data_IF_254587242441
#
_entry.id   IF_254587242441
#
_cell.length_a   1.000
_cell.length_b   1.000
_cell.length_c   1.000
_cell.angle_alpha   90.00
_cell.angle_beta   90.00
_cell.angle_gamma   90.00
#
_symmetry.space_group_name_H-M   'P 1'
#
loop_
_entity.id
_entity.type
_entity.pdbx_description
1 polymer ?
#
# COMPACT_ATOMS: atom_id res chain seq x y z
N UNK A 1 27.75 -33.46 -2.27
CA UNK A 1 26.33 -33.00 -1.86
C UNK A 1 27.47 -31.44 -0.58
N UNK A 2 28.94 -31.70 0.27
CA UNK A 2 29.32 -30.58 1.12
C UNK A 2 29.83 -29.93 -0.03
N UNK A 3 30.27 -29.94 -1.29
CA UNK A 3 30.71 -28.70 -2.24
C UNK A 3 29.15 -27.63 -2.61
N UNK A 4 28.44 -28.63 -2.79
CA UNK A 4 27.22 -27.92 -3.17
C UNK A 4 26.74 -26.98 -1.79
N UNK A 5 26.51 -27.63 -0.35
CA UNK A 5 26.23 -26.76 0.61
C UNK A 5 27.53 -25.82 0.44
N UNK A 6 28.62 -25.69 0.38
CA UNK A 6 29.83 -24.38 0.61
C UNK A 6 29.26 -23.33 -0.57
N UNK A 7 28.87 -23.60 -1.74
CA UNK A 7 28.57 -22.77 -2.87
C UNK A 7 27.16 -22.33 -2.81
N UNK A 8 26.43 -22.67 -2.10
CA UNK A 8 25.14 -22.02 -1.52
C UNK A 8 25.16 -21.22 -0.31
N UNK A 9 26.05 -21.42 0.43
CA UNK A 9 26.38 -19.92 1.63
C UNK A 9 27.54 -19.04 1.54
N UNK A 10 26.95 -18.21 0.99
CA UNK A 10 27.94 -17.17 1.01
C UNK A 10 27.46 -15.93 1.42
N UNK A 11 28.04 -14.32 1.14
CA UNK A 11 27.65 -13.86 2.14
C UNK A 11 26.52 -13.11 1.64
N UNK A 12 26.15 -13.40 0.57
CA UNK A 12 24.49 -12.58 -0.01
C UNK A 12 23.56 -13.48 0.68
N UNK A 13 23.65 -14.78 0.54
CA UNK A 13 22.37 -15.85 1.25
C UNK A 13 22.35 -15.43 2.95
N UNK A 14 23.41 -15.14 3.61
CA UNK A 14 23.40 -14.72 4.85
C UNK A 14 22.65 -13.82 5.46
N UNK A 15 23.22 -12.69 4.47
CA UNK A 15 22.49 -11.11 4.36
C UNK A 15 21.04 -11.19 4.19
N UNK A 16 20.65 -12.05 2.79
CA UNK A 16 19.45 -12.10 2.89
C UNK A 16 18.72 -12.62 3.54
N UNK A 17 18.72 -14.02 4.35
CA UNK A 17 17.90 -14.76 5.52
C UNK A 17 17.97 -13.54 6.45
N UNK A 18 19.09 -13.01 7.13
CA UNK A 18 18.95 -11.85 8.23
C UNK A 18 18.21 -10.65 7.58
N UNK A 19 18.02 -10.33 6.43
CA UNK A 19 17.06 -9.10 6.02
C UNK A 19 15.53 -9.38 5.97
N UNK A 20 15.30 -10.65 5.14
CA UNK A 20 14.29 -11.45 5.63
C UNK A 20 13.59 -11.58 7.11
N UNK A 21 14.26 -12.17 7.91
CA UNK A 21 13.99 -12.71 9.19
C UNK A 21 13.74 -10.87 10.12
N UNK A 22 14.94 -9.58 9.93
CA UNK A 22 14.16 -8.69 10.86
C UNK A 22 13.61 -7.78 9.76
N UNK A 23 13.67 -7.70 8.42
CA UNK A 23 12.48 -6.92 7.67
C UNK A 23 11.33 -7.50 7.70
N UNK A 24 10.61 -8.55 7.99
CA UNK A 24 9.38 -9.33 7.93
C UNK A 24 9.02 -8.77 9.80
N UNK A 25 9.69 -8.96 10.49
CA UNK A 25 9.64 -8.30 11.97
C UNK A 25 9.24 -6.96 12.53
N UNK A 26 9.87 -6.40 11.41
CA UNK A 26 10.03 -4.71 11.76
C UNK A 26 8.83 -3.69 10.69
N UNK A 27 8.15 -4.93 9.55
CA UNK A 27 7.26 -4.18 8.55
C UNK A 27 6.20 -5.06 9.83
N UNK A 28 5.61 -6.24 10.86
CA UNK A 28 4.58 -6.50 11.68
C UNK A 28 4.61 -5.61 12.75
N UNK A 29 5.87 -5.15 13.24
CA UNK A 29 6.42 -3.96 14.38
C UNK A 29 5.74 -2.82 13.78
N UNK A 30 5.94 -1.77 12.62
CA UNK A 30 5.09 -1.13 11.86
C UNK A 30 3.68 -0.87 11.82
N UNK A 31 3.59 -2.31 11.36
CA UNK A 31 1.56 -2.44 11.16
C UNK A 31 1.18 -2.11 12.78
N UNK A 32 1.70 -3.14 13.51
CA UNK A 32 1.01 -2.98 15.00
C UNK A 32 0.93 -1.52 15.37
N UNK A 33 2.07 -0.91 15.32
CA UNK A 33 2.39 0.30 15.70
C UNK A 33 1.05 1.58 14.86
N UNK A 34 1.13 0.92 13.45
CA UNK A 34 0.29 1.74 12.44
C UNK A 34 -1.30 1.78 12.83
N UNK A 35 -1.70 1.17 13.78
CA UNK A 35 -2.96 0.99 14.03
C UNK A 35 -3.33 2.04 15.33
N UNK A 36 -1.91 2.27 15.81
CA UNK A 36 -1.92 3.19 16.96
C UNK A 36 -1.34 4.10 16.70
N UNK A 37 -0.30 4.91 15.43
CA UNK A 37 -0.79 5.97 14.69
C UNK A 37 -2.15 6.46 14.66
N UNK A 38 -2.58 5.69 13.60
CA UNK A 38 -3.90 5.99 13.16
C UNK A 38 -4.91 6.78 14.34
N UNK A 39 -4.92 6.40 15.61
CA UNK A 39 -6.08 6.33 16.50
C UNK A 39 -5.13 7.67 16.88
N UNK A 40 -3.96 7.82 17.07
CA UNK A 40 -3.12 9.50 17.76
C UNK A 40 -3.56 10.48 16.87
N UNK A 41 -3.59 10.46 15.34
CA UNK A 41 -3.75 11.13 13.88
C UNK A 41 -5.25 11.22 13.70
N UNK A 42 -5.76 10.43 13.89
CA UNK A 42 -7.48 10.32 13.80
C UNK A 42 -7.87 11.42 15.12
N UNK A 43 -7.39 11.48 16.67
CA UNK A 43 -7.88 12.12 17.72
C UNK A 43 -6.78 13.49 17.48
N UNK A 44 -6.04 13.56 16.94
CA UNK A 44 -5.20 15.12 16.53
C UNK A 44 -6.17 15.60 15.91
N UNK A 45 -6.96 15.32 14.72
CA UNK A 45 -7.81 15.65 13.50
C UNK A 45 -8.76 16.29 13.99
N UNK A 46 -9.26 15.23 15.28
CA UNK A 46 -10.53 15.75 15.99
C UNK A 46 -10.46 16.37 17.00
N UNK A 47 -9.44 16.77 17.53
CA UNK A 47 -8.83 17.61 18.98
C UNK A 47 -9.07 17.40 19.89
N UNK A 48 -8.67 15.76 20.03
CA UNK A 48 -8.47 15.46 21.29
C UNK A 48 -7.53 13.78 21.57
N UNK A 49 -6.97 13.99 22.56
CA UNK A 49 -5.75 13.46 22.92
C UNK A 49 -5.58 11.51 22.53
N UNK A 50 -6.44 10.82 22.06
CA UNK A 50 -5.98 9.46 22.18
C UNK A 50 -5.84 9.10 22.73
N UNK A 51 -5.17 7.50 22.58
CA UNK A 51 -4.80 7.04 23.40
C UNK A 51 -3.78 7.21 23.92
N UNK A 52 -3.65 7.08 25.47
CA UNK A 52 -2.54 7.96 26.36
C UNK A 52 -2.32 6.85 28.09
N UNK A 53 -3.26 5.84 27.55
CA UNK A 53 -3.12 5.48 29.40
C UNK A 53 -2.52 4.08 29.40
N UNK A 54 -2.51 3.24 28.26
CA UNK A 54 -1.92 1.67 28.21
C UNK A 54 -0.74 1.50 27.88
N UNK A 55 0.31 1.87 28.99
CA UNK A 55 1.70 1.79 29.34
C UNK A 55 2.26 0.46 28.95
N UNK A 56 3.81 0.35 28.92
CA UNK A 56 4.45 -0.75 28.78
C UNK A 56 5.56 -1.68 30.00
N UNK A 57 4.08 -1.34 31.53
CA UNK A 57 4.24 -1.81 32.46
C UNK A 57 3.65 -3.08 32.79
N UNK A 58 2.91 -3.40 32.03
CA UNK A 58 2.46 -5.10 32.33
C UNK A 58 2.09 -5.66 33.19
N UNK A 59 1.52 -4.18 34.42
CA UNK A 59 1.60 -4.47 35.75
C UNK A 59 2.85 -4.99 36.95
N UNK A 60 3.62 -4.59 36.33
CA UNK A 60 4.76 -5.24 36.99
C UNK A 60 5.56 -4.50 37.59
N UNK A 61 5.44 -3.83 39.09
CA UNK A 61 6.32 -2.87 40.08
C UNK A 61 7.15 -2.57 39.84
N UNK A 62 8.10 -3.06 38.75
CA UNK A 62 9.37 -2.78 38.82
C UNK A 62 9.28 -1.75 37.37
N UNK A 63 8.20 -1.93 36.57
CA UNK A 63 8.58 -1.45 35.22
C UNK A 63 7.42 -0.05 35.44
N UNK A 64 7.02 0.42 36.61
CA UNK A 64 5.89 1.43 36.88
C UNK A 64 6.07 2.59 36.22
N UNK A 65 7.66 3.00 36.42
CA UNK A 65 8.16 4.27 35.31
C UNK A 65 7.20 3.98 33.95
N UNK A 66 7.44 3.09 33.40
CA UNK A 66 6.32 3.08 31.95
C UNK A 66 5.25 3.15 32.04
N UNK A 67 4.62 3.33 33.20
CA UNK A 67 2.82 3.62 33.12
C UNK A 67 2.25 4.36 32.32
N UNK A 68 1.51 4.15 31.26
CA UNK A 68 1.31 5.62 31.02
C UNK A 68 2.14 6.19 29.88
N UNK A 69 3.08 5.72 29.49
CA UNK A 69 4.00 5.91 28.32
C UNK A 69 3.83 6.02 27.23
N UNK A 70 3.08 7.33 26.78
CA UNK A 70 2.40 7.70 25.26
C UNK A 70 1.60 6.37 25.02
N UNK A 71 0.75 5.12 26.21
CA UNK A 71 0.26 4.31 25.62
C UNK A 71 1.11 3.30 24.54
N UNK A 72 2.27 3.47 24.05
CA UNK A 72 2.75 2.59 23.76
C UNK A 72 2.45 1.09 23.66
N UNK A 73 1.99 0.53 24.99
CA UNK A 73 1.45 -1.00 25.06
C UNK A 73 -0.05 -1.25 24.46
N UNK A 74 -0.20 -0.02 23.88
CA UNK A 74 -1.45 -0.61 23.14
C UNK A 74 -1.66 -1.46 22.48
N UNK A 75 -0.98 -1.51 21.13
CA UNK A 75 -0.77 -2.50 19.93
C UNK A 75 -0.76 -4.26 20.45
N UNK A 76 -0.09 -4.02 21.35
CA UNK A 76 0.17 -5.28 22.76
C UNK A 76 -1.01 -5.71 22.54
N UNK A 77 -1.38 -4.44 23.57
CA UNK A 77 -2.73 -4.96 24.30
C UNK A 77 -4.45 -5.29 23.16
N UNK A 78 -4.28 -4.95 22.02
CA UNK A 78 -5.18 -5.06 20.87
C UNK A 78 -5.03 -6.43 20.60
N UNK A 79 -3.63 -7.04 20.28
CA UNK A 79 -3.02 -8.50 19.77
C UNK A 79 -3.79 -9.10 20.91
N UNK A 80 -3.26 -9.26 22.32
CA UNK A 80 -3.53 -10.33 23.34
C UNK A 80 -4.71 -10.43 23.32
N UNK A 81 -6.05 -9.17 23.46
CA UNK A 81 -7.36 -9.25 23.08
C UNK A 81 -8.13 -10.24 21.99
N UNK A 82 -7.35 -10.18 20.26
CA UNK A 82 -7.52 -11.25 19.56
C UNK A 82 -7.43 -12.85 19.61
N UNK A 83 -6.47 -12.95 20.53
CA UNK A 83 -5.90 -14.04 21.12
C UNK A 83 -7.00 -14.57 22.26
N UNK A 84 -7.44 -13.67 23.12
CA UNK A 84 -8.40 -14.33 23.74
C UNK A 84 -9.73 -14.40 23.47
N UNK A 85 -10.17 -13.23 22.51
CA UNK A 85 -11.52 -13.78 22.03
C UNK A 85 -11.90 -14.73 21.27
N UNK A 86 -13.24 -15.39 21.26
CA UNK A 86 -13.93 -16.57 20.70
C UNK A 86 -13.83 -17.02 19.24
N UNK A 87 -12.97 -17.13 18.59
CA UNK A 87 -13.21 -17.73 17.27
C UNK A 87 -14.41 -18.57 17.13
N UNK A 88 -15.14 -17.48 16.24
CA UNK A 88 -16.68 -18.17 15.82
C UNK A 88 -16.76 -18.30 14.37
N UNK A 89 -16.91 -19.78 13.63
CA UNK A 89 -16.94 -20.25 12.65
C UNK A 89 -18.81 -20.40 12.46
N UNK A 90 -19.43 -19.82 11.29
CA UNK A 90 -20.39 -20.14 10.98
C UNK A 90 -20.84 -22.07 10.09
N UNK A 91 -22.07 -22.20 10.85
CA UNK A 91 -21.98 -23.79 10.08
C UNK A 91 -22.02 -23.56 8.65
N UNK A 92 -22.43 -22.89 7.75
CA UNK A 92 -23.26 -23.13 6.08
C UNK A 92 -21.37 -22.61 5.21
N UNK A 93 -20.20 -22.42 5.89
CA UNK A 93 -19.20 -22.09 5.35
C UNK A 93 -18.43 -22.69 4.69
N UNK A 94 -17.34 -22.88 3.62
CA UNK A 94 -16.11 -23.84 3.12
C UNK A 94 -15.16 -23.64 4.12
N UNK A 95 -15.10 -24.37 5.32
CA UNK A 95 -14.19 -24.01 5.86
C UNK A 95 -12.60 -23.92 5.67
N UNK A 96 -12.20 -24.50 4.70
CA UNK A 96 -11.00 -24.74 4.24
C UNK A 96 -10.28 -23.39 3.41
N UNK A 97 -11.58 -22.78 2.62
CA UNK A 97 -11.36 -21.45 2.18
C UNK A 97 -11.49 -20.63 3.22
N UNK A 98 -12.41 -20.46 4.11
CA UNK A 98 -12.34 -19.53 5.21
C UNK A 98 -11.52 -19.43 6.24
N UNK A 99 -10.52 -20.77 6.15
CA UNK A 99 -9.36 -20.29 7.01
C UNK A 99 -8.03 -20.22 6.02
N UNK A 100 -7.86 -20.11 4.85
CA UNK A 100 -6.92 -19.74 3.99
C UNK A 100 -6.85 -18.58 3.74
N UNK A 101 -8.39 -18.09 3.21
CA UNK A 101 -8.51 -16.74 2.64
C UNK A 101 -7.62 -15.16 2.86
N UNK A 102 -7.79 -15.57 4.57
CA UNK A 102 -6.88 -14.62 5.57
C UNK A 102 -5.64 -14.72 5.11
N UNK A 103 -5.19 -15.60 5.11
CA UNK A 103 -3.74 -16.67 4.65
C UNK A 103 -3.09 -15.42 3.48
N UNK A 104 -3.64 -15.92 2.66
CA UNK A 104 -3.54 -15.47 1.21
C UNK A 104 -3.80 -14.09 1.45
N UNK A 105 -4.31 -13.50 2.04
CA UNK A 105 -4.37 -11.77 2.08
C UNK A 105 -2.77 -11.44 2.58
N UNK A 106 -2.46 -12.00 3.48
CA UNK A 106 -1.16 -11.47 4.32
C UNK A 106 0.28 -11.63 3.77
N UNK A 107 0.24 -13.11 3.14
CA UNK A 107 1.59 -13.54 2.22
C UNK A 107 1.95 -12.58 1.69
N UNK A 108 1.51 -12.02 0.52
CA UNK A 108 1.57 -11.12 -0.74
C UNK A 108 2.11 -10.17 0.00
N UNK A 109 1.72 -9.42 0.61
CA UNK A 109 1.57 -7.81 1.55
C UNK A 109 3.56 -8.47 1.88
N UNK A 110 3.37 -9.25 2.49
CA UNK A 110 4.97 -9.74 3.21
C UNK A 110 5.97 -9.95 2.45
N UNK A 111 5.86 -10.86 1.49
CA UNK A 111 6.73 -11.48 0.49
C UNK A 111 7.28 -9.86 -0.42
N UNK A 112 6.54 -9.02 -0.89
CA UNK A 112 6.63 -7.57 -1.22
C UNK A 112 7.64 -7.17 -0.69
N UNK A 113 8.47 -7.22 0.22
CA UNK A 113 9.11 -6.30 1.05
C UNK A 113 10.64 -7.52 0.70
N UNK A 114 10.76 -8.50 0.45
CA UNK A 114 12.01 -9.47 -0.09
C UNK A 114 12.65 -8.96 -1.51
N UNK A 115 12.41 -8.13 -2.04
CA UNK A 115 12.83 -7.01 -3.03
C UNK A 115 13.77 -5.61 -2.60
N UNK A 116 12.74 -5.54 -1.68
CA UNK A 116 12.83 -3.69 -1.24
C UNK A 116 14.63 -3.86 -0.92
N UNK A 117 15.33 -2.68 -1.16
CA UNK A 117 15.84 -2.80 -1.05
C UNK A 117 16.38 -1.48 0.17
N UNK A 118 16.68 -2.43 1.69
CA UNK A 118 17.00 -1.36 2.71
C UNK A 118 17.72 -0.62 3.00
N UNK A 119 19.02 -0.98 2.64
CA UNK A 119 20.24 -0.41 2.82
C UNK A 119 21.14 -0.36 1.62
N UNK A 120 20.83 -0.51 0.57
CA UNK A 120 21.87 -0.09 -0.46
C UNK A 120 22.27 -1.30 -0.36
N UNK A 121 23.81 -1.42 -1.18
CA UNK A 121 25.59 -2.09 -1.11
C UNK A 121 25.93 -1.99 0.53
N UNK A 122 26.08 -3.44 0.82
CA UNK A 122 27.31 -3.01 1.99
C UNK A 122 28.40 -4.22 1.51
N UNK A 123 29.61 -3.88 1.68
CA UNK A 123 30.68 -4.74 1.39
C UNK A 123 31.38 -5.12 3.35
N UNK A 124 30.99 -6.51 3.05
CA UNK A 124 31.57 -7.57 3.96
C UNK A 124 32.53 -7.83 3.80
N UNK A 125 33.75 -7.71 4.59
CA UNK A 125 35.25 -8.46 4.72
C UNK A 125 35.18 -10.22 4.97
N UNK A 126 36.14 -10.94 4.42
CA UNK A 126 36.51 -12.10 4.36
C UNK A 126 35.62 -12.91 5.46
N UNK A 127 35.11 -13.75 5.77
CA UNK A 127 34.76 -14.61 6.87
C UNK A 127 36.27 -14.69 8.44
N UNK A 128 37.50 -15.15 7.77
CA UNK A 128 38.29 -15.25 8.51
C UNK A 128 38.89 -13.65 8.76
N UNK A 129 38.53 -12.57 8.53
CA UNK A 129 38.90 -10.99 8.57
C UNK A 129 38.27 -11.25 9.63
N UNK A 130 37.01 -11.15 10.17
CA UNK A 130 36.09 -10.90 11.28
C UNK A 130 36.01 -11.65 12.54
N UNK A 131 36.30 -10.64 13.75
CA UNK A 131 37.05 -10.80 14.73
C UNK A 131 35.82 -11.68 15.37
N UNK A 132 34.71 -11.91 15.07
CA UNK A 132 33.12 -12.15 15.75
C UNK A 132 33.77 -13.82 14.93
N UNK A 133 34.09 -14.11 13.63
CA UNK A 133 33.54 -15.59 12.93
C UNK A 133 35.24 -16.50 13.39
N UNK A 134 36.23 -15.64 13.12
CA UNK A 134 37.81 -16.30 13.85
C UNK A 134 37.71 -16.56 15.28
N UNK A 135 36.65 -15.45 16.23
CA UNK A 135 36.74 -15.91 17.49
C UNK A 135 35.64 -17.83 17.70
N UNK A 136 34.48 -17.89 16.34
CA UNK A 136 33.80 -18.81 16.75
C UNK A 136 34.64 -20.28 15.57
N UNK A 137 35.37 -19.75 15.02
CA UNK A 137 36.58 -21.18 14.35
C UNK A 137 37.58 -21.37 15.36
N UNK A 138 37.88 -20.64 16.11
CA UNK A 138 38.67 -21.46 17.64
C UNK A 138 38.11 -21.91 18.71
N UNK A 139 36.82 -21.84 18.15
CA UNK A 139 35.92 -22.92 19.07
C UNK A 139 36.29 -24.30 19.64
N UNK A 140 36.07 -24.94 20.23
CA UNK A 140 37.06 -26.39 20.32
C UNK A 140 35.93 -27.26 19.80
N UNK A 141 36.75 -28.17 19.62
CA UNK A 141 36.57 -29.43 19.26
C UNK A 141 35.59 -29.29 17.57
N UNK A 142 34.37 -30.24 17.71
CA UNK A 142 33.53 -30.32 16.06
C UNK A 142 32.75 -29.19 16.27
N UNK A 143 32.58 -28.44 16.89
CA UNK A 143 32.55 -26.98 16.68
C UNK A 143 32.77 -25.79 15.45
N UNK A 144 34.30 -26.01 16.11
CA UNK A 144 35.04 -24.65 15.27
C UNK A 144 35.66 -25.07 14.14
N UNK A 145 35.54 -26.47 14.07
CA UNK A 145 36.02 -27.18 12.65
C UNK A 145 34.61 -27.43 11.52
N UNK A 146 33.36 -27.69 12.33
CA UNK A 146 31.95 -27.53 11.28
C UNK A 146 31.45 -25.90 11.09
N UNK A 147 31.89 -25.18 11.80
CA UNK A 147 31.85 -23.75 11.56
C UNK A 147 32.96 -22.68 10.52
N UNK A 148 34.12 -23.72 10.51
CA UNK A 148 34.76 -23.25 9.60
C UNK A 148 35.09 -24.08 8.16
N UNK A 149 34.26 -25.20 8.29
CA UNK A 149 33.87 -26.24 7.05
C UNK A 149 32.71 -24.86 6.31
N UNK A 150 31.98 -24.68 7.09
CA UNK A 150 30.61 -24.00 6.61
C UNK A 150 30.99 -22.74 6.19
N UNK A 151 31.75 -21.41 7.14
CA UNK A 151 32.01 -20.26 6.87
C UNK A 151 33.39 -19.94 6.11
N UNK A 152 34.22 -20.65 6.51
CA UNK A 152 35.49 -20.05 6.36
C UNK A 152 36.00 -20.29 4.41
N UNK A 153 35.44 -20.40 3.83
CA UNK A 153 35.29 -20.29 2.45
C UNK A 153 34.77 -18.91 1.65
N UNK A 154 34.45 -17.98 3.01
CA UNK A 154 33.51 -17.24 2.34
C UNK A 154 34.58 -15.56 2.17
N UNK A 155 34.97 -15.23 1.05
CA UNK A 155 35.42 -13.88 0.72
C UNK A 155 34.64 -13.16 1.25
N UNK A 156 35.64 -11.52 0.82
CA UNK A 156 35.10 -10.60 0.82
C UNK A 156 34.63 -10.09 -0.22
N UNK A 157 33.11 -9.68 -0.01
CA UNK A 157 32.08 -9.46 -1.07
C UNK A 157 31.40 -8.30 -0.54
N UNK A 158 30.78 -7.61 -2.02
CA UNK A 158 29.77 -6.33 -1.72
C UNK A 158 28.47 -6.95 -2.42
N UNK A 159 27.81 -6.78 -0.79
CA UNK A 159 26.62 -7.82 -0.75
C UNK A 159 25.09 -7.02 -0.75
N UNK A 160 24.66 -7.02 -1.42
CA UNK A 160 22.98 -5.99 -2.04
C UNK A 160 22.04 -6.27 -0.04
N UNK A 161 21.61 -5.52 0.42
CA UNK A 161 21.06 -5.56 1.78
C UNK A 161 20.00 -5.35 1.15
N UNK A 162 18.79 -6.13 0.93
CA UNK A 162 17.79 -6.65 0.23
C UNK A 162 17.84 -7.99 0.41
N UNK A 163 16.38 -8.60 0.24
CA UNK A 163 16.04 -10.50 0.72
C UNK A 163 16.22 -11.24 -0.62
N UNK A 164 16.20 -10.48 -1.62
CA UNK A 164 16.53 -11.34 -2.64
C UNK A 164 16.94 -10.17 -4.04
N UNK A 165 18.10 -9.76 -4.44
CA UNK A 165 18.36 -9.14 -5.58
C UNK A 165 17.89 -9.90 -6.78
N UNK A 166 16.86 -9.02 -7.86
CA UNK A 166 16.09 -9.59 -8.75
C UNK A 166 15.98 -8.62 -9.96
N UNK A 167 16.11 -8.99 -11.03
CA UNK A 167 16.75 -8.34 -12.09
C UNK A 167 15.27 -7.82 -12.71
N UNK A 168 14.03 -8.55 -12.70
CA UNK A 168 12.61 -8.11 -12.62
C UNK A 168 12.08 -7.87 -11.34
N UNK A 169 12.77 -7.27 -10.14
CA UNK A 169 12.33 -7.22 -9.03
C UNK A 169 10.99 -6.07 -8.64
N UNK A 170 11.08 -4.40 -10.02
CA UNK A 170 9.58 -4.15 -10.12
C UNK A 170 8.48 -4.69 -10.47
N UNK A 171 8.57 -5.76 -11.01
CA UNK A 171 7.20 -6.48 -11.47
C UNK A 171 7.08 -7.60 -10.67
N UNK A 172 8.20 -8.03 -10.21
CA UNK A 172 7.46 -9.11 -9.24
C UNK A 172 7.10 -8.57 -8.29
N UNK A 173 6.76 -7.64 -7.22
CA UNK A 173 6.58 -6.74 -6.44
C UNK A 173 4.91 -6.36 -6.89
N UNK A 174 4.69 -6.37 -8.02
CA UNK A 174 3.50 -5.52 -8.57
C UNK A 174 2.71 -7.19 -8.67
N UNK A 175 3.25 -7.85 -9.40
CA UNK A 175 2.57 -9.40 -9.24
C UNK A 175 2.31 -10.14 -8.45
N UNK A 176 2.97 -9.54 -7.09
CA UNK A 176 2.58 -10.55 -5.86
C UNK A 176 1.69 -9.45 -5.12
N UNK A 177 1.78 -8.66 -5.15
CA UNK A 177 0.68 -7.34 -4.81
C UNK A 177 -0.93 -7.73 -5.11
N UNK A 178 -1.02 -8.44 -6.97
CA UNK A 178 -2.14 -8.97 -7.49
C UNK A 178 -2.57 -9.83 -6.21
N UNK A 179 -1.85 -10.78 -6.19
CA UNK A 179 -2.39 -12.05 -5.66
C UNK A 179 -2.98 -11.80 -4.05
N UNK A 180 -2.76 -10.73 -3.60
CA UNK A 180 -3.55 -10.15 -2.18
C UNK A 180 -4.97 -10.08 -2.80
N UNK A 181 -5.64 -10.01 -4.18
CA UNK A 181 -7.32 -9.28 -4.47
C UNK A 181 -7.53 -11.06 -4.29
N UNK A 182 -7.23 -11.95 -4.30
CA UNK A 182 -7.75 -13.48 -3.68
C UNK A 182 -7.86 -13.84 -2.34
N UNK A 183 -6.83 -13.13 -1.65
CA UNK A 183 -7.57 -13.43 0.04
C UNK A 183 -9.22 -12.63 0.40
N UNK A 184 -9.22 -11.32 -0.06
CA UNK A 184 -10.62 -10.84 0.14
C UNK A 184 -11.30 -11.57 -0.77
N UNK A 185 -11.33 -12.01 -2.20
CA UNK A 185 -12.40 -12.42 -3.21
C UNK A 185 -12.95 -13.66 -2.45
N UNK A 186 -11.85 -14.52 -1.93
CA UNK A 186 -12.38 -16.19 -1.65
C UNK A 186 -12.83 -15.76 -0.03
N UNK A 187 -12.63 -14.94 0.83
CA UNK A 187 -13.03 -14.37 1.96
C UNK A 187 -14.76 -14.45 2.08
N UNK A 188 -14.75 -13.54 1.32
CA UNK A 188 -16.05 -13.32 1.27
C UNK A 188 -17.06 -13.86 0.46
N UNK A 189 -16.34 -15.22 -0.46
CA UNK A 189 -16.72 -15.93 -1.04
C UNK A 189 -17.22 -17.31 -0.65
N UNK A 190 -16.44 -17.72 0.56
CA UNK A 190 -16.62 -18.83 1.51
C UNK A 190 -17.21 -18.52 2.62
N UNK A 191 -17.79 -17.41 3.18
CA UNK A 191 -18.45 -16.95 3.88
C UNK A 191 -19.90 -17.54 3.96
N UNK A 192 -20.34 -17.35 3.13
CA UNK A 192 -21.39 -18.07 3.00
C UNK A 192 -22.59 -16.88 3.25
N UNK A 193 -22.11 -15.79 3.23
CA UNK A 193 -22.88 -14.44 3.23
C UNK A 193 -23.12 -13.72 2.17
N UNK A 194 -24.71 -12.98 1.65
CA UNK A 194 -24.51 -12.34 0.28
C UNK A 194 -24.08 -10.80 0.86
N UNK A 195 -23.79 -10.25 1.73
CA UNK A 195 -23.79 -9.45 2.06
C UNK A 195 -21.43 -9.36 1.95
N UNK A 196 -21.03 -10.19 2.49
CA UNK A 196 -19.81 -10.25 2.38
C UNK A 196 -19.31 -11.28 1.18
N UNK A 197 -20.46 -12.07 0.38
CA UNK A 197 -19.91 -11.67 -1.06
C UNK A 197 -20.07 -10.45 -1.98
N UNK A 198 -21.08 -9.73 -1.55
CA UNK A 198 -20.63 -8.25 -2.36
C UNK A 198 -19.65 -7.50 -1.92
N UNK A 199 -19.23 -7.46 -0.63
CA UNK A 199 -18.35 -7.03 -0.35
C UNK A 199 -16.62 -7.40 -1.09
N UNK A 200 -16.77 -8.55 -0.84
CA UNK A 200 -15.59 -9.17 -1.53
C UNK A 200 -15.55 -8.89 -2.96
N UNK A 201 -16.73 -8.78 -4.12
CA UNK A 201 -16.78 -8.38 -5.42
C UNK A 201 -16.30 -7.33 -5.70
N UNK A 202 -17.10 -6.22 -5.04
CA UNK A 202 -16.72 -4.65 -4.99
C UNK A 202 -15.12 -4.75 -4.78
N UNK A 203 -14.68 -5.45 -3.72
CA UNK A 203 -13.10 -4.92 -3.32
C UNK A 203 -12.25 -5.54 -4.55
N UNK A 204 -12.96 -6.61 -5.33
CA UNK A 204 -12.11 -7.67 -6.48
C UNK A 204 -11.93 -6.39 -7.53
N UNK A 205 -13.63 -5.85 -7.49
CA UNK A 205 -13.37 -4.89 -9.23
C UNK A 205 -12.70 -3.47 -8.90
N UNK A 206 -12.33 -3.01 -7.94
CA UNK A 206 -11.57 -1.80 -7.53
C UNK A 206 -10.26 -2.34 -7.56
N UNK A 207 -9.44 -2.98 -6.98
CA UNK A 207 -8.58 -3.48 -6.88
C UNK A 207 -7.67 -3.66 -8.08
N UNK A 208 -8.79 -4.82 -9.21
CA UNK A 208 -8.46 -5.10 -10.69
C UNK A 208 -8.46 -3.78 -11.58
N UNK A 209 -8.96 -3.04 -11.09
CA UNK A 209 -9.43 -1.80 -11.91
C UNK A 209 -8.67 -0.76 -12.08
N UNK A 210 -7.74 -0.58 -10.07
CA UNK A 210 -6.72 0.32 -10.07
C UNK A 210 -5.06 0.33 -10.69
N UNK A 211 -5.38 -1.92 -10.38
CA UNK A 211 -3.94 -2.05 -10.79
C UNK A 211 -3.18 -1.58 -12.44
N UNK A 212 -4.21 -1.33 -12.77
CA UNK A 212 -3.96 -0.78 -14.23
C UNK A 212 -3.87 0.52 -14.43
N UNK A 213 -3.84 1.29 -13.98
CA UNK A 213 -3.32 2.95 -14.20
C UNK A 213 -2.39 2.88 -13.14
N UNK A 214 -2.06 2.16 -12.21
CA UNK A 214 -0.87 1.67 -11.16
C UNK A 214 0.19 0.98 -12.16
N UNK A 215 -0.19 0.35 -13.24
CA UNK A 215 1.08 -0.06 -14.30
C UNK A 215 1.50 0.94 -14.79
N UNK A 216 0.21 1.59 -15.56
CA UNK A 216 1.00 2.48 -16.55
C UNK A 216 1.70 3.65 -15.72
N UNK A 217 1.48 4.00 -14.70
CA UNK A 217 2.29 5.19 -13.39
C UNK A 217 3.85 4.24 -13.41
N UNK A 218 3.85 3.44 -13.32
CA UNK A 218 5.23 2.57 -13.12
C UNK A 218 5.73 2.29 -14.09
N UNK A 219 4.90 1.31 -15.25
CA UNK A 219 6.04 1.65 -16.66
C UNK A 219 6.73 3.31 -17.07
N UNK A 220 5.86 4.47 -16.77
CA UNK A 220 6.57 5.62 -17.30
C UNK A 220 7.40 5.79 -16.40
N UNK A 221 7.70 5.77 -14.80
CA UNK A 221 8.98 5.96 -14.12
C UNK A 221 10.29 4.21 -14.97
N UNK A 222 9.96 3.21 -15.71
CA UNK A 222 10.84 2.24 -16.04
C UNK A 222 11.21 2.68 -17.43
N UNK A 223 10.39 3.57 -18.22
CA UNK A 223 11.18 4.39 -19.21
C UNK A 223 11.68 5.16 -19.21
N UNK A 224 12.09 5.86 -17.95
CA UNK A 224 13.14 7.00 -17.73
C UNK A 224 14.14 6.12 -17.36
N UNK A 225 14.09 5.23 -16.40
CA UNK A 225 15.40 4.37 -15.61
C UNK A 225 16.24 3.30 -16.69
N UNK A 226 14.95 2.85 -17.73
CA UNK A 226 15.79 1.75 -17.95
C UNK A 226 15.85 0.20 -17.58
N UNK A 227 15.50 0.28 -16.55
CA UNK A 227 16.05 -1.13 -15.65
C UNK A 227 14.73 -1.46 -14.31
N UNK A 228 14.49 -2.70 -14.48
CA UNK A 228 13.48 -3.18 -13.74
C UNK A 228 14.48 -3.78 -11.77
N UNK A 229 15.56 -3.53 -11.82
CA UNK A 229 16.25 -3.41 -10.52
C UNK A 229 15.85 -2.25 -9.46
N UNK A 230 15.56 -2.74 -8.80
CA UNK A 230 15.38 -1.66 -7.01
C UNK A 230 16.45 -0.64 -6.88
N UNK A 231 17.42 -1.27 -6.51
CA UNK A 231 18.71 -0.85 -6.39
C UNK A 231 19.13 0.36 -8.02
N UNK A 232 18.96 0.05 -9.04
CA UNK A 232 19.40 1.30 -10.45
C UNK A 232 17.98 1.83 -10.32
N UNK A 233 17.10 1.74 -10.20
CA UNK A 233 16.05 2.64 -9.99
C UNK A 233 16.60 4.22 -8.74
N UNK A 234 17.01 3.49 -7.88
CA UNK A 234 17.79 4.33 -6.31
C UNK A 234 18.94 5.04 -6.98
N UNK A 235 20.00 4.60 -7.74
CA UNK A 235 21.02 5.13 -8.08
C UNK A 235 20.92 6.14 -9.14
N UNK A 236 19.96 5.95 -10.44
CA UNK A 236 19.32 7.01 -11.36
C UNK A 236 18.65 7.87 -10.31
N UNK A 237 18.06 7.65 -9.56
CA UNK A 237 17.31 9.11 -8.55
C UNK A 237 18.63 9.93 -7.67
N UNK A 238 19.65 9.49 -7.27
CA UNK A 238 20.60 10.02 -7.16
C UNK A 238 21.21 11.13 -8.04
N UNK A 239 21.45 11.09 -9.11
CA UNK A 239 22.21 11.54 -10.44
C UNK A 239 21.42 12.49 -10.69
N UNK A 240 19.91 12.07 -10.76
CA UNK A 240 19.02 13.13 -11.67
C UNK A 240 18.07 13.65 -10.79
N UNK A 241 17.32 13.49 -9.56
CA UNK A 241 17.03 13.97 -8.13
C UNK A 241 16.17 12.92 -8.51
N UNK A 242 14.95 13.27 -7.45
CA UNK A 242 13.61 12.41 -7.12
C UNK A 242 12.66 12.53 -8.10
N UNK A 243 11.90 11.28 -8.45
CA UNK A 243 11.54 11.12 -9.95
C UNK A 243 9.43 12.05 -9.40
N UNK A 244 9.65 12.31 -8.27
CA UNK A 244 8.30 12.86 -7.83
C UNK A 244 8.30 14.14 -8.13
N UNK A 245 9.52 14.59 -8.45
CA UNK A 245 9.86 16.19 -9.18
C UNK A 245 9.47 16.63 -9.89
N UNK A 246 10.36 15.60 -11.08
CA UNK A 246 10.04 15.82 -12.60
C UNK A 246 8.85 14.69 -12.59
N UNK A 247 8.26 14.02 -12.27
CA UNK A 247 7.08 13.19 -12.91
C UNK A 247 5.59 13.23 -11.79
N UNK A 248 5.78 14.61 -10.98
CA UNK A 248 4.79 14.86 -10.03
C UNK A 248 3.01 13.88 -10.31
N UNK A 249 2.81 13.74 -11.75
CA UNK A 249 1.69 13.48 -12.36
C UNK A 249 1.27 11.43 -12.17
N UNK A 250 2.48 10.97 -12.58
CA UNK A 250 2.67 9.89 -12.52
C UNK A 250 2.80 9.48 -10.89
N UNK A 251 3.30 10.22 -9.81
CA UNK A 251 3.66 9.87 -8.65
C UNK A 251 2.39 10.08 -7.92
N UNK A 252 1.35 11.07 -8.37
CA UNK A 252 0.28 11.65 -7.37
C UNK A 252 -0.78 9.84 -7.96
N UNK A 253 -0.90 9.28 -9.51
CA UNK A 253 -1.54 8.36 -10.18
C UNK A 253 -1.17 7.35 -9.15
N UNK A 254 -0.03 7.55 -9.25
CA UNK A 254 0.71 5.73 -8.56
C UNK A 254 0.18 5.83 -6.76
N UNK A 255 0.40 7.02 -6.27
CA UNK A 255 0.04 6.89 -5.24
C UNK A 255 -1.64 6.69 -4.56
N UNK A 256 -2.30 7.47 -5.67
CA UNK A 256 -4.55 7.06 -5.31
C UNK A 256 -4.29 5.81 -5.75
N UNK A 257 -3.47 5.17 -6.59
CA UNK A 257 -4.17 3.92 -6.73
C UNK A 257 -3.50 2.90 -6.00
N UNK A 258 -2.13 2.85 -5.38
CA UNK A 258 -1.79 2.13 -4.31
C UNK A 258 -3.01 2.37 -3.04
N UNK A 259 -3.66 3.89 -2.71
CA UNK A 259 -4.56 3.43 -1.56
C UNK A 259 -5.98 2.81 -2.33
N UNK A 260 -6.57 2.88 -3.31
CA UNK A 260 -7.27 2.40 -4.02
C UNK A 260 -6.88 1.20 -3.29
N UNK A 261 -5.93 0.29 -3.94
CA UNK A 261 -5.60 -1.21 -3.78
C UNK A 261 -5.75 -1.98 -2.56
N UNK A 262 -4.70 -0.68 -1.64
CA UNK A 262 -5.13 -0.60 -0.22
C UNK A 262 -6.41 -0.88 0.65
N UNK A 263 -7.51 -0.61 -0.16
CA UNK A 263 -8.64 -0.83 0.18
C UNK A 263 -8.81 0.10 1.41
N UNK A 264 -7.82 1.23 1.65
CA UNK A 264 -8.00 2.47 2.80
C UNK A 264 -8.98 3.72 2.32
N UNK A 265 -9.70 4.24 3.10
CA UNK A 265 -10.17 5.44 3.02
C UNK A 265 -9.11 6.87 1.87
N UNK A 266 -9.82 7.16 1.01
CA UNK A 266 -11.54 7.57 0.41
C UNK A 266 -11.96 6.07 -0.42
N UNK A 267 -11.19 5.17 -0.66
CA UNK A 267 -11.06 3.89 -1.31
C UNK A 267 -12.29 2.82 -0.63
N UNK A 268 -12.56 3.02 0.66
CA UNK A 268 -12.68 1.69 1.61
C UNK A 268 -14.27 1.34 1.35
N UNK A 269 -14.64 1.15 -0.10
CA UNK A 269 -16.01 0.56 -0.36
C UNK A 269 -15.75 -0.85 -0.40
N UNK A 270 -14.98 -1.96 -0.12
CA UNK A 270 -15.80 -3.47 0.31
C UNK A 270 -15.73 -3.10 1.81
N UNK A 271 -15.90 -2.45 3.15
CA UNK A 271 -16.10 -2.64 4.25
C UNK A 271 -16.73 -1.66 4.47
N UNK A 272 -17.70 -1.15 3.47
CA UNK A 272 -18.55 0.27 3.41
C UNK A 272 -19.80 -0.53 4.98
N UNK A 273 -19.58 0.07 6.18
CA UNK A 273 -20.40 -0.64 7.26
C UNK A 273 -21.24 -0.02 6.86
N UNK A 274 -21.94 1.02 6.63
CA UNK A 274 -23.14 1.81 6.60
C UNK A 274 -23.87 1.37 5.37
N UNK A 275 -23.51 0.07 4.57
CA UNK A 275 -24.11 -0.41 3.17
C UNK A 275 -23.82 -2.09 3.14
N UNK A 276 -22.53 -2.47 3.68
CA UNK A 276 -22.47 -3.67 3.53
C UNK A 276 -22.48 -4.42 5.22
N UNK A 277 -22.66 -3.72 6.29
CA UNK A 277 -22.71 -4.05 7.32
C UNK A 277 -20.82 -4.21 8.00
N UNK A 278 -19.96 -5.19 7.26
CA UNK A 278 -18.21 -5.24 7.33
C UNK A 278 -18.28 -5.67 6.10
N UNK A 279 -18.99 -5.79 5.24
CA UNK A 279 -18.35 -6.45 3.53
C UNK A 279 -17.67 -7.87 3.85
N UNK A 280 -16.59 -7.84 3.26
CA UNK A 280 -15.79 -8.97 3.21
C UNK A 280 -16.05 -10.10 4.25
N UNK A 281 -15.51 -8.69 5.53
CA UNK A 281 -15.14 -9.83 6.78
C UNK A 281 -15.98 -10.12 7.64
N UNK A 282 -17.15 -9.72 7.57
CA UNK A 282 -18.57 -9.56 8.39
C UNK A 282 -18.45 -11.09 9.14
N UNK A 283 -18.35 -12.21 8.82
CA UNK A 283 -18.19 -13.23 9.11
C UNK A 283 -16.97 -13.59 9.97
N UNK A 284 -15.97 -13.13 9.83
CA UNK A 284 -14.82 -13.12 10.71
C UNK A 284 -14.69 -13.11 11.51
N UNK A 285 -13.83 -13.62 12.76
CA UNK A 285 -13.45 -12.70 14.33
C UNK A 285 -11.73 -13.47 15.06
N UNK A 286 -12.10 -12.87 15.73
CA UNK A 286 -10.35 -13.74 16.53
C UNK A 286 -9.50 -13.00 15.87
N UNK A 287 -8.54 -14.22 15.61
CA UNK A 287 -7.56 -14.20 15.36
C UNK A 287 -7.19 -14.15 13.50
N UNK A 288 -9.12 -14.44 12.69
CA UNK A 288 -8.86 -14.38 11.37
C UNK A 288 -9.36 -12.86 10.77
N UNK A 289 -9.38 -12.38 12.06
CA UNK A 289 -10.32 -10.83 11.70
C UNK A 289 -9.04 -10.25 11.79
N UNK A 290 -8.08 -10.42 12.81
CA UNK A 290 -6.91 -9.65 12.95
C UNK A 290 -6.15 -10.21 11.68
N UNK A 291 -5.74 -10.85 11.30
CA UNK A 291 -4.65 -11.60 10.02
C UNK A 291 -5.63 -10.25 8.60
N UNK A 292 -6.67 -10.43 8.38
CA UNK A 292 -7.05 -9.06 7.90
C UNK A 292 -6.53 -7.72 7.68
N UNK A 293 -7.22 -7.68 8.91
CA UNK A 293 -6.43 -6.19 9.47
C UNK A 293 -5.13 -6.56 9.50
N UNK A 294 -4.35 -6.70 9.86
CA UNK A 294 -2.86 -6.78 9.30
C UNK A 294 -2.80 -7.03 7.90
N UNK A 295 -2.94 -7.63 7.08
CA UNK A 295 -2.90 -7.57 5.75
C UNK A 295 -3.31 -6.36 5.49
N UNK A 296 -3.97 -5.46 5.68
CA UNK A 296 -4.54 -4.01 4.93
C UNK A 296 -3.66 -3.58 5.65
N UNK A 297 -3.34 -3.01 6.69
CA UNK A 297 -2.05 -2.35 6.99
C UNK A 297 -0.62 -2.67 6.37
N UNK A 298 -0.90 -3.83 6.39
CA UNK A 298 0.55 -4.31 5.63
C UNK A 298 1.20 -4.00 4.07
N UNK A 299 -0.15 -3.98 3.40
CA UNK A 299 -0.18 -3.80 2.05
C UNK A 299 -0.34 -2.26 2.11
N UNK A 300 -0.65 -1.30 2.96
CA UNK A 300 -0.60 0.02 3.15
C UNK A 300 0.72 0.17 2.64
N UNK A 301 1.55 -0.30 3.88
CA UNK A 301 3.21 -0.02 4.00
C UNK A 301 3.88 -0.30 3.01
N UNK A 302 3.12 -1.49 2.34
CA UNK A 302 4.32 -1.86 0.91
C UNK A 302 4.03 -0.86 0.09
N UNK A 303 3.13 -0.25 -0.22
CA UNK A 303 2.30 0.78 -1.06
C UNK A 303 3.30 1.88 -1.07
N UNK A 304 3.66 2.40 -0.14
CA UNK A 304 4.10 3.22 0.59
C UNK A 304 5.60 3.09 0.29
N UNK A 305 6.38 1.96 0.75
CA UNK A 305 7.24 1.29 0.40
C UNK A 305 8.21 1.49 -0.79
N UNK A 306 6.86 1.07 -1.75
CA UNK A 306 7.20 0.94 -3.16
C UNK A 306 7.15 2.27 -4.12
N UNK A 307 6.25 3.11 -2.97
CA UNK A 307 6.20 4.32 -3.61
C UNK A 307 7.44 5.26 -3.51
N UNK A 308 8.15 5.27 -2.27
CA UNK A 308 9.13 5.95 -1.52
C UNK A 308 10.37 5.04 -2.76
N UNK A 309 10.35 4.01 -2.91
CA UNK A 309 11.85 3.71 -4.03
C UNK A 309 11.47 3.97 -5.26
N UNK A 310 10.29 3.85 -5.83
CA UNK A 310 10.19 4.82 -7.34
C UNK A 310 9.94 6.56 -7.50
N UNK A 311 9.32 7.37 -6.47
CA UNK A 311 9.49 8.35 -6.60
C UNK A 311 10.26 9.36 -5.44
N UNK A 312 10.78 8.62 -4.36
CA UNK A 312 11.50 9.58 -3.44
C UNK A 312 12.66 9.00 -3.02
N UNK A 313 13.43 8.62 -4.16
CA UNK A 313 14.88 7.79 -3.69
C UNK A 313 15.25 6.83 -2.86
N UNK A 314 14.22 5.99 -2.66
CA UNK A 314 14.49 4.93 -1.56
C UNK A 314 15.35 5.49 -0.76
N UNK A 315 16.16 4.78 0.53
CA UNK A 315 17.14 5.04 1.22
C UNK A 315 18.17 6.54 0.75
N UNK A 316 18.38 6.72 -0.55
CA UNK A 316 19.11 7.85 -0.80
C UNK A 316 18.04 9.64 -0.02
N UNK A 317 19.04 10.13 0.94
CA UNK A 317 18.46 11.52 0.87
C UNK A 317 19.47 12.54 0.20
N UNK A 318 18.95 13.67 -0.71
CA UNK A 318 19.50 14.72 -1.30
C UNK A 318 20.26 15.31 -0.10
N UNK A 319 21.20 15.60 -0.15
CA UNK A 319 22.16 17.01 1.25
C UNK A 319 23.43 15.66 1.76
N UNK A 320 23.14 14.51 1.74
CA UNK A 320 23.36 13.77 2.90
C UNK A 320 24.52 12.53 2.26
N UNK A 321 26.15 12.65 1.96
CA UNK A 321 26.43 12.13 0.65
C UNK A 321 26.66 10.56 1.07
N UNK A 322 26.42 10.26 3.10
CA UNK A 322 27.16 9.19 3.75
C UNK A 322 25.44 8.06 3.03
N UNK A 323 24.41 8.68 2.40
CA UNK A 323 23.48 7.73 1.54
C UNK A 323 24.00 7.31 0.45
N UNK A 324 24.78 7.80 -0.32
CA UNK A 324 24.86 7.94 -1.46
C UNK A 324 25.10 6.22 -2.08
N UNK A 325 24.55 5.34 -3.29
CA UNK A 325 24.91 3.91 -3.53
C UNK A 325 26.53 4.17 -2.99
N UNK A 326 27.36 4.87 -3.33
CA UNK A 326 28.70 4.41 -2.98
C UNK A 326 28.94 4.08 -2.01
N UNK A 327 28.66 4.46 -0.73
CA UNK A 327 28.81 4.50 0.22
C UNK A 327 28.40 2.92 1.18
N UNK A 328 29.37 2.32 1.09
CA UNK A 328 29.33 0.85 1.46
C UNK A 328 29.64 0.51 2.82
N UNK A 329 30.22 1.14 3.93
CA UNK A 329 30.54 1.01 5.15
C UNK A 329 28.94 0.73 5.92
N UNK A 330 29.74 -0.28 6.97
CA UNK A 330 28.08 -0.67 8.06
C UNK A 330 27.98 0.70 8.66
N UNK A 331 28.19 1.92 8.96
CA UNK A 331 27.56 3.14 9.58
C UNK A 331 26.60 3.66 8.44
N UNK A 332 26.90 3.47 7.00
CA UNK A 332 26.25 3.67 6.07
C UNK A 332 25.22 3.13 5.62
N UNK A 333 25.13 1.57 5.56
CA UNK A 333 24.25 0.30 5.83
C UNK A 333 22.89 1.18 6.94
N UNK A 334 23.47 1.78 8.04
CA UNK A 334 22.67 1.03 9.40
C UNK A 334 21.71 3.04 8.92
N UNK A 335 22.31 3.80 8.17
CA UNK A 335 21.80 5.27 7.99
C UNK A 335 20.80 5.02 6.94
N UNK A 336 21.32 4.52 6.10
CA UNK A 336 20.33 4.26 4.69
C UNK A 336 18.97 3.24 5.02
N UNK A 337 19.16 2.38 5.88
CA UNK A 337 18.05 1.65 6.65
C UNK A 337 16.82 2.48 7.26
N UNK A 338 17.13 3.73 8.36
CA UNK A 338 16.67 4.35 8.83
C UNK A 338 16.02 5.53 8.19
N UNK A 339 16.69 5.67 7.14
CA UNK A 339 16.30 6.78 6.07
C UNK A 339 15.22 6.67 5.35
N UNK A 340 15.25 5.15 4.66
CA UNK A 340 13.96 4.60 4.13
C UNK A 340 13.21 4.03 4.90
N UNK A 341 13.13 3.45 6.43
CA UNK A 341 12.05 3.40 7.02
C UNK A 341 11.36 4.93 7.84
N UNK A 342 12.30 6.01 7.99
CA UNK A 342 11.54 7.13 7.87
C UNK A 342 10.54 7.40 7.04
N UNK A 343 11.50 7.62 5.85
CA UNK A 343 10.42 7.68 4.65
C UNK A 343 8.86 7.13 4.73
N UNK A 344 8.91 5.82 4.59
CA UNK A 344 7.85 4.79 4.91
C UNK A 344 7.04 5.04 5.94
N UNK A 345 7.19 5.38 6.64
CA UNK A 345 6.66 6.19 7.91
C UNK A 345 6.08 7.16 7.64
N UNK A 346 6.62 8.35 7.12
CA UNK A 346 6.17 9.71 7.09
C UNK A 346 5.38 9.54 5.57
N UNK A 347 4.92 8.31 4.93
CA UNK A 347 4.08 8.72 3.85
C UNK A 347 2.66 7.62 4.51
N UNK A 348 2.64 6.82 5.25
CA UNK A 348 1.81 5.80 5.92
C UNK A 348 1.63 7.01 6.82
N UNK A 349 1.73 7.82 7.35
CA UNK A 349 1.24 8.69 8.34
C UNK A 349 0.45 10.20 7.27
N UNK A 350 1.05 10.25 6.38
CA UNK A 350 0.37 10.87 5.12
C UNK A 350 -1.32 10.27 4.73
N UNK A 351 -0.98 9.18 4.43
CA UNK A 351 -2.15 8.13 3.95
C UNK A 351 -3.15 8.53 5.01
N UNK A 352 -2.77 8.07 6.08
CA UNK A 352 -3.77 7.97 7.42
C UNK A 352 -4.52 9.93 7.50
N UNK A 353 -3.39 10.89 7.83
CA UNK A 353 -4.19 11.90 7.03
C UNK A 353 -4.83 12.48 6.22
N UNK A 354 -4.70 11.63 4.94
CA UNK A 354 -5.80 11.59 3.68
C UNK A 354 -7.25 11.06 4.44
N UNK A 355 -6.84 9.89 4.66
CA UNK A 355 -8.20 9.36 5.35
C UNK A 355 -8.77 9.65 5.85
N UNK A 356 -8.32 10.61 6.82
CA UNK A 356 -9.29 11.27 8.21
C UNK A 356 -9.74 13.01 7.84
N UNK A 357 -9.21 13.41 6.63
CA UNK A 357 -9.10 14.70 5.79
C UNK A 357 -10.09 14.54 4.52
N UNK A 358 -10.28 13.66 4.27
CA UNK A 358 -10.99 13.01 2.67
C UNK A 358 -12.54 12.68 2.96
N UNK A 359 -13.65 13.13 2.04
CA UNK A 359 -14.80 12.11 2.66
C UNK A 359 -14.70 10.72 1.96
N UNK A 360 -15.49 9.56 2.23
CA UNK A 360 -15.29 8.51 1.45
C UNK A 360 -16.25 8.31 0.19
N UNK A 361 -16.00 8.30 -0.89
CA UNK A 361 -15.88 8.40 -2.36
C UNK A 361 -16.70 7.18 -2.34
N UNK A 362 -18.13 7.48 -3.17
CA UNK A 362 -18.89 6.22 -3.69
C UNK A 362 -18.07 5.30 -4.38
N UNK A 363 -19.21 4.15 -4.43
CA UNK A 363 -18.56 3.28 -5.26
C UNK A 363 -18.41 3.22 -6.60
N UNK A 364 -19.36 4.06 -7.29
CA UNK A 364 -20.07 4.34 -8.63
C UNK A 364 -18.78 5.35 -9.34
N UNK A 365 -18.77 6.24 -8.10
CA UNK A 365 -17.58 7.47 -8.54
C UNK A 365 -16.19 6.92 -8.79
N UNK A 366 -15.85 5.81 -7.69
CA UNK A 366 -14.82 5.12 -7.52
C UNK A 366 -13.90 4.28 -9.12
N UNK A 367 -15.27 3.64 -9.36
CA UNK A 367 -15.31 3.11 -10.63
C UNK A 367 -15.20 3.90 -12.15
N UNK A 368 -15.98 4.91 -12.02
CA UNK A 368 -15.41 6.32 -12.97
C UNK A 368 -14.64 6.90 -12.98
N UNK A 369 -14.16 7.22 -11.79
CA UNK A 369 -12.32 7.94 -11.28
C UNK A 369 -11.52 6.98 -12.06
N UNK A 370 -11.35 5.89 -11.82
CA UNK A 370 -10.77 4.72 -12.15
C UNK A 370 -10.22 4.59 -14.12
N UNK A 371 -12.02 4.05 -14.45
CA UNK A 371 -11.57 4.01 -15.87
C UNK A 371 -11.75 5.32 -16.72
N UNK A 372 -12.54 6.60 -16.10
CA UNK A 372 -11.95 7.81 -17.54
C UNK A 372 -11.81 8.53 -17.09
N UNK A 373 -11.19 8.59 -16.04
CA UNK A 373 -10.13 9.66 -15.55
C UNK A 373 -8.53 8.95 -15.61
N UNK A 374 -8.44 8.10 -14.62
CA UNK A 374 -7.04 7.77 -14.15
C UNK A 374 -6.52 6.64 -15.10
N UNK A 375 -6.82 5.74 -16.17
CA UNK A 375 -6.55 5.27 -17.25
C UNK A 375 -6.10 5.99 -18.47
N UNK A 376 -6.97 7.08 -18.87
CA UNK A 376 -6.45 7.81 -19.69
C UNK A 376 -5.45 8.63 -19.31
N UNK A 377 -5.59 9.34 -18.17
CA UNK A 377 -3.76 10.14 -17.67
C UNK A 377 -2.97 9.18 -17.88
N UNK A 378 -3.13 8.17 -17.29
CA UNK A 378 -1.88 6.84 -17.02
C UNK A 378 -1.90 6.87 -18.44
N UNK A 379 -2.52 6.73 -19.27
CA UNK A 379 -2.27 6.27 -21.44
C UNK A 379 -1.00 7.66 -21.19
N UNK A 380 -1.89 8.83 -21.19
CA UNK A 380 -1.01 9.97 -21.84
C UNK A 380 0.25 10.42 -21.78
N UNK A 381 0.82 10.22 -19.98
CA UNK A 381 1.44 9.89 -19.32
C UNK A 381 2.58 9.05 -19.88
N UNK A 382 2.39 8.21 -20.21
CA UNK A 382 3.28 7.44 -21.29
C UNK A 382 3.39 7.65 -22.20
N UNK A 383 2.52 8.26 -23.01
CA UNK A 383 3.02 8.72 -24.56
C UNK A 383 4.24 9.71 -24.63
N UNK A 384 3.80 10.79 -23.19
CA UNK A 384 4.49 12.03 -23.28
C UNK A 384 5.81 11.87 -23.17
N UNK A 385 6.13 10.81 -21.86
CA UNK A 385 7.03 10.05 -21.44
C UNK A 385 8.08 9.65 -22.59
N UNK A 386 7.52 8.70 -23.37
CA UNK A 386 8.13 8.37 -24.12
C UNK A 386 8.50 8.60 -25.25
N UNK A 387 8.04 10.03 -25.92
CA UNK A 387 8.62 11.16 -26.19
C UNK A 387 10.06 11.29 -25.60
N UNK A 388 9.53 11.83 -24.45
CA UNK A 388 10.55 12.94 -24.01
C UNK A 388 12.11 11.85 -23.61
N UNK A 389 11.85 10.63 -23.52
CA UNK A 389 13.15 9.80 -23.70
C UNK A 389 13.29 9.30 -25.18
N UNK A 390 12.85 9.35 -26.10
CA UNK A 390 13.01 9.51 -27.74
C UNK A 390 14.07 10.12 -27.84
N UNK A 391 13.63 11.63 -27.46
CA UNK A 391 14.44 13.04 -27.97
C UNK A 391 15.44 13.22 -26.45
N UNK A 392 16.05 12.45 -25.64
CA UNK A 392 16.77 12.94 -24.56
C UNK A 392 16.87 13.33 -23.62
N UNK A 393 15.51 14.25 -23.12
CA UNK A 393 14.87 14.93 -22.52
C UNK A 393 14.66 14.60 -21.31
N UNK A 394 15.38 13.44 -20.28
CA UNK A 394 14.86 12.98 -19.25
C UNK A 394 15.37 13.80 -18.02
N UNK A 395 15.91 14.73 -17.66
CA UNK A 395 16.28 15.79 -17.06
C UNK A 395 14.90 16.21 -16.32
N UNK A 396 15.19 16.88 -15.01
CA UNK A 396 14.20 17.45 -13.84
C UNK A 396 12.87 18.40 -14.57
N UNK A 397 13.77 19.32 -14.82
CA UNK A 397 13.02 20.99 -16.14
C UNK A 397 12.94 20.60 -17.29
N UNK A 398 12.97 19.86 -18.47
CA UNK A 398 12.08 19.45 -19.11
C UNK A 398 11.01 18.05 -19.10
N UNK A 399 11.20 17.49 -18.35
CA UNK A 399 10.12 16.33 -17.23
C UNK A 399 8.98 17.21 -16.79
N UNK A 400 9.68 17.74 -16.26
CA UNK A 400 8.60 18.66 -15.19
C UNK A 400 7.71 19.99 -16.51
N UNK A 401 8.21 20.12 -17.08
CA UNK A 401 7.79 21.02 -17.84
C UNK A 401 6.49 20.22 -18.98
N UNK A 402 6.72 19.07 -19.07
CA UNK A 402 5.89 18.36 -19.98
C UNK A 402 4.69 17.74 -19.00
N UNK A 403 5.02 17.44 -17.95
CA UNK A 403 3.79 16.79 -16.64
C UNK A 403 2.93 18.21 -17.05
N UNK A 404 3.56 19.52 -16.58
CA UNK A 404 2.23 20.74 -16.88
C UNK A 404 2.09 20.63 -17.87
N UNK A 405 2.24 20.66 -19.27
CA UNK A 405 1.44 19.98 -20.67
C UNK A 405 0.42 19.45 -20.18
N UNK A 406 0.94 18.47 -19.87
CA UNK A 406 -0.47 16.92 -19.53
C UNK A 406 -1.48 17.46 -18.46
N UNK A 407 -1.08 18.02 -17.49
CA UNK A 407 -2.18 18.49 -16.49
C UNK A 407 -3.12 19.74 -17.36
N UNK A 408 -2.41 20.59 -18.07
CA UNK A 408 -3.07 21.31 -18.88
C UNK A 408 -4.06 20.65 -19.95
N UNK A 409 -3.73 19.86 -20.81
CA UNK A 409 -4.70 18.67 -21.43
C UNK A 409 -5.97 18.13 -21.00
N UNK A 410 -5.24 17.92 -19.75
CA UNK A 410 -6.14 16.86 -19.06
C UNK A 410 -7.37 17.78 -18.41
N UNK A 411 -7.09 18.83 -18.13
CA UNK A 411 -7.81 20.38 -17.11
C UNK A 411 -8.97 20.40 -18.57
N UNK A 412 -8.13 20.99 -19.86
CA UNK A 412 -9.10 21.01 -21.04
C UNK A 412 -9.88 20.27 -21.75
N UNK A 413 -9.40 18.91 -21.26
CA UNK A 413 -9.97 17.57 -21.93
C UNK A 413 -11.13 17.51 -21.12
N UNK A 414 -11.21 17.43 -20.11
CA UNK A 414 -12.16 17.66 -18.64
C UNK A 414 -13.38 18.72 -19.09
N UNK A 415 -13.17 20.09 -19.69
CA UNK A 415 -14.06 21.06 -19.80
C UNK A 415 -14.35 20.98 -21.07
N UNK A 416 -14.09 19.93 -21.93
CA UNK A 416 -14.57 20.03 -23.40
C UNK A 416 -15.43 18.71 -23.40
N UNK A 417 -14.90 17.46 -22.82
CA UNK A 417 -16.06 16.43 -22.30
C UNK A 417 -17.07 16.91 -21.72
N UNK A 418 -16.79 17.86 -20.61
CA UNK A 418 -18.22 18.13 -20.18
C UNK A 418 -19.42 19.30 -20.82
N UNK A 419 -18.55 19.74 -21.80
CA UNK A 419 -19.44 20.61 -22.48
C UNK A 419 -20.37 19.92 -23.51
N UNK A 420 -19.20 18.65 -24.01
CA UNK A 420 -19.84 17.68 -25.79
C UNK A 420 -21.05 16.66 -25.12
N UNK A 421 -20.78 16.31 -23.77
CA UNK A 421 -21.73 14.95 -23.16
C UNK A 421 -22.86 15.66 -22.35
N UNK A 422 -22.83 17.11 -22.59
CA UNK A 422 -24.15 17.70 -21.93
C UNK A 422 -23.88 17.44 -20.29
N UNK A 423 -24.23 17.71 -19.67
CA UNK A 423 -24.28 17.58 -17.95
C UNK A 423 -24.96 16.15 -17.60
N UNK A 424 -23.67 15.61 -17.24
CA UNK A 424 -24.04 13.92 -17.06
C UNK A 424 -25.79 13.50 -16.93
N UNK A 425 -26.21 12.62 -17.10
CA UNK A 425 -27.36 12.04 -17.58
C UNK A 425 -27.88 11.77 -15.79
N UNK A 426 -27.10 11.71 -15.43
CA UNK A 426 -26.94 10.88 -13.73
C UNK A 426 -27.82 11.53 -13.10
N UNK A 427 -28.18 13.03 -13.26
CA UNK A 427 -28.75 14.05 -12.21
C UNK A 427 -30.52 14.38 -13.52
N UNK A 428 -30.89 13.51 -14.55
CA UNK A 428 -31.68 14.24 -14.98
C UNK A 428 -33.32 13.29 -14.12
N UNK A 429 -33.75 13.78 -13.59
CA UNK A 429 -34.94 14.05 -13.26
C UNK A 429 -35.97 12.58 -14.37
N UNK A 430 -36.10 11.74 -14.13
CA UNK A 430 -36.98 11.10 -14.33
C UNK A 430 -38.28 11.70 -14.39
N UNK A 431 -39.12 12.33 -15.16
CA UNK A 431 -39.90 12.93 -15.00
C UNK A 431 -41.33 11.63 -14.23
N UNK A 432 -42.47 12.37 -12.96
CA UNK A 432 -42.89 11.05 -12.12
C UNK A 432 -43.88 10.36 -13.24
N UNK A 433 -44.22 11.08 -13.95
CA UNK A 433 -44.92 10.82 -15.07
C UNK A 433 -44.51 9.96 -16.02
N UNK A 434 -45.41 8.61 -16.06
CA UNK A 434 -44.58 7.79 -17.24
C UNK A 434 -43.49 6.68 -16.61
N UNK A 435 -42.90 6.90 -15.39
CA UNK A 435 -42.41 6.03 -14.46
C UNK A 435 -43.30 5.02 -13.59
N UNK A 436 -42.34 4.10 -13.00
CA UNK A 436 -43.35 2.88 -12.94
C UNK A 436 -43.65 3.46 -10.89
N UNK A 437 -43.43 5.14 -11.03
CA UNK A 437 -43.56 5.78 -9.73
C UNK A 437 -44.72 6.83 -9.72
N UNK A 438 -44.99 6.74 -11.03
CA UNK A 438 -46.58 8.27 -11.76
C UNK A 438 -47.59 7.47 -10.69
N UNK A 439 -48.35 8.71 -9.71
CA UNK A 439 -48.87 8.92 -9.47
C UNK A 439 -50.32 7.80 -10.09
N UNK A 440 -51.27 7.10 -8.90
CA UNK A 440 -52.02 6.23 -9.85
C UNK A 440 -53.40 7.13 -10.00
N UNK A 441 -54.46 7.12 -11.09
CA UNK A 441 -54.88 7.84 -11.57
C UNK A 441 -56.32 7.64 -10.11
N UNK A 442 -56.62 9.06 -9.70
CA UNK A 442 -56.88 9.40 -8.14
C UNK A 442 -56.22 9.91 -7.38
N UNK A 443 -54.78 9.84 -7.19
CA UNK A 443 -53.95 9.66 -6.44
C UNK A 443 -53.73 11.41 -6.06
N UNK A 444 -53.96 11.65 -5.07
CA UNK A 444 -53.25 13.69 -4.71
C UNK A 444 -51.75 13.94 -4.86
N UNK A 445 -51.54 14.44 -5.28
CA UNK A 445 -50.22 14.67 -5.13
C UNK A 445 -50.16 15.96 -4.49
N UNK A 446 -49.35 15.54 -3.07
CA UNK A 446 -49.64 16.58 -2.16
C UNK A 446 -48.18 17.21 -2.42
N UNK A 447 -48.28 18.59 -2.81
CA UNK A 447 -47.34 19.43 -3.11
C UNK A 447 -47.22 20.29 -2.28
N UNK A 448 -46.44 20.30 -1.14
CA UNK A 448 -45.28 21.04 -0.26
C UNK A 448 -44.93 22.23 -0.95
N UNK A 449 -45.39 23.37 -0.37
CA UNK A 449 -44.85 24.82 -0.78
C UNK A 449 -43.36 24.55 -1.14
N UNK A 450 -43.07 25.33 -2.28
CA UNK A 450 -41.84 25.40 -3.35
C UNK A 450 -40.41 25.05 -2.91
N UNK A 451 -40.69 26.25 -1.33
CA UNK A 451 -39.61 26.47 -0.24
C UNK A 451 -38.93 25.29 0.57
N UNK A 452 -39.99 24.44 1.01
CA UNK A 452 -40.28 23.15 2.28
C UNK A 452 -39.82 22.10 1.25
N UNK A 453 -39.93 21.80 -0.49
CA UNK A 453 -39.60 20.22 -0.97
C UNK A 453 -37.82 20.52 -1.03
N UNK A 454 -37.31 19.30 -0.94
CA UNK A 454 -36.27 19.08 -1.53
C UNK A 454 -36.37 19.31 -2.99
N UNK A 455 -35.02 19.73 -3.59
CA UNK A 455 -35.24 20.11 -4.83
C UNK A 455 -35.16 18.63 -6.35
N UNK A 456 -35.11 17.51 -5.68
CA UNK A 456 -35.64 16.46 -6.10
C UNK A 456 -36.71 15.75 -5.76
N UNK A 457 -37.65 16.49 -5.09
CA UNK A 457 -39.22 16.14 -4.58
C UNK A 457 -40.77 16.78 -5.17
N UNK A 458 -39.69 18.19 -6.19
CA UNK A 458 -40.38 18.98 -6.68
C UNK A 458 -41.03 18.58 -7.80
N UNK A 459 -42.52 18.44 -7.86
CA UNK A 459 -43.11 18.22 -9.34
C UNK A 459 -42.41 18.64 -10.15
N UNK A 460 -42.45 18.11 -11.81
CA UNK A 460 -41.90 18.65 -13.20
C UNK A 460 -42.81 19.73 -13.50
N UNK A 461 -42.76 21.00 -13.43
CA UNK A 461 -43.77 21.87 -14.25
C UNK A 461 -44.03 21.42 -15.50
N UNK A 462 -45.51 21.40 -16.03
CA UNK A 462 -45.85 20.94 -17.12
C UNK A 462 -45.69 19.37 -17.85
N UNK A 463 -45.94 18.51 -16.93
CA UNK A 463 -45.47 17.10 -17.85
C UNK A 463 -47.01 16.43 -16.93
N UNK A 464 -48.01 17.09 -16.97
CA UNK A 464 -49.19 16.82 -16.65
C UNK A 464 -49.92 16.13 -18.16
N UNK A 465 -49.47 15.34 -18.56
CA UNK A 465 -50.96 14.63 -19.65
C UNK A 465 -52.01 15.35 -20.33
N UNK A 466 -52.55 16.36 -21.06
CA UNK A 466 -53.64 16.85 -21.44
C UNK A 466 -54.28 15.54 -21.66
N UNK A 467 -55.20 15.43 -20.61
CA UNK A 467 -56.60 14.17 -21.04
C UNK A 467 -57.08 15.05 -22.02
#
# INVERSE_FOLDING_TARGET
MSEFIQDLIDWQFIVSALVLAIGVHAVLGLVAYGVYLERKISAYIQDRVGPNRVGLDFGLPFLKFLKGCLALGQPLADGIKFFVKEDFTPKNVDKVLFTLAPIFAVVPALIGFVVMPWGGYFEIPAAQDMGFFRWMFELPWIFGDTLFFLFGHIEAQTVSVSGAEVHIGIIYLLAVASIGVYGVTLGGWASNNKYSMLGGLRATAQMISYEIPLGLALLSTLLITGTFMPNEIVAYQVENGWMMLSMPLAALLFYVCGLAEANRAPFDNAEAEQELVGGFHTEYSSMRFALYFLAEYAHLVTACAFFVLLFMGGYHLPLVGITSPEATGLLAMIVKIHVFALKVVLMVCFAMVVRWTIPRIRYDQVMMLGWQAMIPAGMLIIVVTSVMVYFGQTTLLPMLGANVVILVILLLAQHVLATIHGRSTANHRIGLWGSRYSPMDGERVVTAPRNQMAREDRPVQGSAPSV
#
